data_IF_084075629854
#
_entry.id   IF_084075629854
#
_cell.length_a   1.000
_cell.length_b   1.000
_cell.length_c   1.000
_cell.angle_alpha   90.00
_cell.angle_beta   90.00
_cell.angle_gamma   90.00
#
_symmetry.space_group_name_H-M   'P 1'
#
loop_
_entity.id
_entity.type
_entity.pdbx_description
1 polymer ?
#
# COMPACT_ATOMS: atom_id res chain seq x y z
N UNK A 1 30.56 -5.72 7.17
CA UNK A 1 28.86 -5.75 7.13
C UNK A 1 28.31 -5.82 5.92
N UNK A 2 29.30 -5.33 4.99
CA UNK A 2 28.54 -5.76 3.36
C UNK A 2 27.49 -6.44 2.71
N UNK A 3 28.57 -7.73 3.35
CA UNK A 3 27.90 -9.09 2.49
C UNK A 3 27.21 -9.79 3.30
N UNK A 4 26.72 -9.22 4.41
CA UNK A 4 25.66 -10.01 5.44
C UNK A 4 24.46 -9.02 4.95
N UNK A 5 24.14 -7.81 4.12
CA UNK A 5 23.18 -6.93 4.33
C UNK A 5 22.68 -7.42 2.71
N UNK A 6 23.51 -7.37 1.62
CA UNK A 6 23.42 -7.45 0.67
C UNK A 6 22.08 -8.68 -0.03
N UNK A 7 22.37 -10.07 0.84
CA UNK A 7 21.23 -11.07 0.23
C UNK A 7 19.94 -10.92 1.26
N UNK A 8 20.05 -9.71 2.42
CA UNK A 8 18.83 -9.44 3.50
C UNK A 8 18.32 -8.60 2.10
N UNK A 9 18.96 -7.80 2.03
CA UNK A 9 18.14 -6.18 0.78
C UNK A 9 17.77 -7.19 -0.72
N UNK A 10 18.01 -8.29 -0.30
CA UNK A 10 17.58 -8.91 -2.20
C UNK A 10 16.12 -9.43 -1.59
N UNK A 11 16.39 -10.37 -0.48
CA UNK A 11 15.14 -10.96 -0.09
C UNK A 11 13.63 -10.05 0.62
N UNK A 12 14.63 -9.04 1.22
CA UNK A 12 13.40 -7.57 1.12
C UNK A 12 13.33 -6.62 0.09
N UNK A 13 13.68 -6.75 -0.97
CA UNK A 13 13.56 -6.00 -2.26
C UNK A 13 12.38 -7.39 -2.64
N UNK A 14 12.56 -8.44 -3.14
CA UNK A 14 11.43 -9.36 -3.44
C UNK A 14 10.36 -9.33 -2.08
N UNK A 15 10.27 -9.77 -1.67
CA UNK A 15 8.89 -9.28 -0.36
C UNK A 15 8.39 -8.23 -0.95
N UNK A 16 9.33 -7.11 -0.84
CA UNK A 16 8.74 -5.95 -0.85
C UNK A 16 8.05 -5.74 -2.29
N UNK A 17 8.66 -6.45 -3.02
CA UNK A 17 7.68 -6.07 -4.11
C UNK A 17 6.74 -6.66 -4.22
N UNK A 18 6.42 -8.10 -3.81
CA UNK A 18 5.42 -8.45 -4.39
C UNK A 18 4.47 -8.35 -2.82
N UNK A 19 4.71 -8.04 -2.26
CA UNK A 19 3.81 -7.30 -0.68
C UNK A 19 3.21 -5.88 -1.14
N UNK A 20 3.92 -4.87 -1.95
CA UNK A 20 3.50 -4.09 -2.33
C UNK A 20 2.47 -3.88 -3.79
N UNK A 21 2.96 -5.05 -4.57
CA UNK A 21 1.54 -5.23 -5.62
C UNK A 21 0.62 -6.19 -4.44
N UNK A 22 0.17 -6.67 -3.87
CA UNK A 22 -0.77 -7.44 -2.85
C UNK A 22 -0.91 -6.20 -2.52
N UNK A 23 -0.52 -5.35 -1.49
CA UNK A 23 -1.06 -4.24 -0.63
C UNK A 23 -1.93 -3.15 -2.19
N UNK A 24 -1.20 -3.10 -3.71
CA UNK A 24 -1.85 -2.13 -4.18
C UNK A 24 -3.24 -2.57 -4.75
N UNK A 25 -3.13 -4.28 -4.72
CA UNK A 25 -4.42 -4.71 -5.17
C UNK A 25 -5.54 -4.38 -4.15
N UNK A 26 -5.42 -4.71 -2.81
CA UNK A 26 -6.03 -4.56 -1.31
C UNK A 26 -6.48 -3.20 -1.27
N UNK A 27 -5.57 -2.17 -1.86
CA UNK A 27 -5.99 -0.66 -1.38
C UNK A 27 -7.04 -0.71 -2.72
N UNK A 28 -6.74 -1.05 -3.81
CA UNK A 28 -7.88 -0.72 -4.90
C UNK A 28 -9.18 -1.07 -4.52
N UNK A 29 -9.40 -2.94 -3.81
CA UNK A 29 -10.51 -3.13 -3.52
C UNK A 29 -10.92 -2.71 -2.30
N UNK A 30 -10.39 -2.14 -1.72
CA UNK A 30 -11.10 -1.37 -0.31
C UNK A 30 -11.23 0.23 -0.90
N UNK A 31 -11.06 0.66 -2.17
CA UNK A 31 -11.21 1.72 -2.56
C UNK A 31 -13.08 1.66 -3.17
N UNK A 32 -12.83 0.38 -3.82
CA UNK A 32 -13.96 0.14 -4.48
C UNK A 32 -15.26 -0.20 -3.39
N UNK A 33 -14.57 -0.67 -2.25
CA UNK A 33 -15.59 -1.04 -1.40
C UNK A 33 -16.00 -0.12 -0.62
N UNK A 34 -15.10 0.64 0.21
CA UNK A 34 -15.46 2.01 0.22
C UNK A 34 -16.50 2.76 -0.31
N UNK A 35 -15.97 3.05 -1.74
CA UNK A 35 -16.79 4.05 -2.21
C UNK A 35 -18.00 3.54 -2.37
N UNK A 36 -18.55 2.01 -2.77
CA UNK A 36 -19.89 1.58 -3.14
C UNK A 36 -20.28 1.47 -2.23
N UNK A 37 -19.90 1.15 -0.27
CA UNK A 37 -20.34 1.39 1.03
C UNK A 37 -21.12 2.99 1.59
N UNK A 38 -20.11 3.61 0.65
CA UNK A 38 -20.19 5.57 1.08
C UNK A 38 -21.56 5.35 0.24
N UNK A 39 -21.93 5.07 -1.21
CA UNK A 39 -22.82 5.23 -1.86
C UNK A 39 -24.67 4.57 -1.74
N UNK A 40 -24.23 3.33 -1.38
CA UNK A 40 -25.42 2.76 -0.85
C UNK A 40 -25.62 2.18 0.27
N UNK A 41 -24.47 2.49 1.34
CA UNK A 41 -24.75 2.19 2.75
C UNK A 41 -25.66 3.31 3.44
N UNK A 42 -26.71 2.80 4.45
CA UNK A 42 -27.11 3.66 5.67
C UNK A 42 -26.39 4.73 6.33
N UNK A 43 -27.09 5.57 6.39
CA UNK A 43 -26.32 6.84 7.25
C UNK A 43 -24.91 6.66 8.58
N UNK A 44 -25.17 5.47 9.30
CA UNK A 44 -24.33 5.30 10.21
C UNK A 44 -23.01 4.38 9.42
N UNK A 45 -23.30 3.31 8.32
CA UNK A 45 -22.61 3.08 7.80
C UNK A 45 -21.28 3.86 6.88
N UNK A 46 -22.15 4.73 5.88
CA UNK A 46 -21.44 6.33 5.73
C UNK A 46 -20.44 6.90 6.30
N UNK A 47 -20.39 7.39 7.50
CA UNK A 47 -19.56 7.75 8.11
C UNK A 47 -18.02 6.95 8.40
N UNK A 48 -18.73 5.54 8.93
CA UNK A 48 -17.53 4.46 8.85
C UNK A 48 -16.97 4.24 7.43
N UNK A 49 -17.91 4.11 6.21
CA UNK A 49 -16.78 3.81 4.99
C UNK A 49 -16.01 5.48 4.50
N UNK A 50 -16.67 6.76 5.08
CA UNK A 50 -15.77 7.51 5.27
C UNK A 50 -14.48 8.27 5.99
N UNK A 51 -14.39 7.08 6.96
CA UNK A 51 -13.07 7.21 7.70
C UNK A 51 -12.59 5.81 7.34
N UNK A 52 -13.14 5.03 6.83
CA UNK A 52 -12.23 3.62 5.88
C UNK A 52 -10.98 3.85 4.70
N UNK A 53 -12.16 5.25 4.08
CA UNK A 53 -11.75 5.71 2.42
C UNK A 53 -10.48 5.89 3.22
N UNK A 54 -10.38 7.12 4.02
CA UNK A 54 -8.98 7.89 4.62
C UNK A 54 -8.39 6.97 4.59
N UNK A 55 -8.08 6.57 5.56
CA UNK A 55 -7.24 4.77 6.11
C UNK A 55 -6.79 4.21 5.06
N UNK A 56 -7.37 3.95 3.98
CA UNK A 56 -7.14 2.84 2.60
C UNK A 56 -6.04 3.94 1.78
N UNK A 57 -6.86 5.40 1.64
CA UNK A 57 -5.91 6.18 0.68
C UNK A 57 -4.54 6.90 1.68
N UNK A 58 -4.23 6.52 3.12
CA UNK A 58 -3.42 7.01 3.80
C UNK A 58 -2.46 5.85 3.65
N UNK A 59 -2.75 4.90 3.84
CA UNK A 59 -1.98 3.44 3.22
C UNK A 59 -1.72 3.29 2.08
N UNK A 60 -2.00 4.02 0.95
CA UNK A 60 -1.64 3.71 -0.22
C UNK A 60 -0.62 4.89 -0.54
N UNK A 61 -0.68 6.15 0.10
CA UNK A 61 0.39 7.03 0.17
C UNK A 61 1.57 6.36 0.27
N UNK A 62 1.43 5.75 2.08
CA UNK A 62 2.29 4.68 2.14
C UNK A 62 3.07 4.24 1.36
N UNK A 63 2.37 3.66 0.53
CA UNK A 63 2.46 2.23 -0.32
C UNK A 63 3.80 3.17 -1.70
N UNK A 64 3.00 4.23 -2.16
CA UNK A 64 3.82 5.21 -3.04
C UNK A 64 5.44 5.27 -2.40
N UNK A 65 4.98 5.77 -1.37
CA UNK A 65 6.47 6.67 -0.82
C UNK A 65 7.90 5.08 -0.58
N UNK A 66 7.26 4.50 -0.40
CA UNK A 66 7.95 3.21 -0.15
C UNK A 66 8.27 2.66 -1.69
N UNK A 67 7.26 2.61 -2.67
CA UNK A 67 8.00 2.70 -4.22
C UNK A 67 9.14 3.35 -4.65
N UNK A 68 8.93 4.41 -3.88
CA UNK A 68 9.70 5.76 -4.39
C UNK A 68 11.33 5.65 -3.84
N UNK A 69 10.95 5.26 -2.57
CA UNK A 69 12.18 4.85 -1.29
C UNK A 69 13.08 3.65 -2.63
N UNK A 70 11.98 2.56 -2.91
CA UNK A 70 12.61 1.20 -3.46
C UNK A 70 13.28 1.64 -4.76
N UNK A 71 12.49 2.41 -5.81
CA UNK A 71 13.16 2.86 -6.72
C UNK A 71 14.44 4.22 -7.40
N UNK A 72 14.38 4.76 -5.89
CA UNK A 72 15.39 5.53 -5.67
C UNK A 72 16.74 4.80 -5.44
N UNK A 73 16.62 3.71 -4.65
CA UNK A 73 17.74 3.07 -4.25
C UNK A 73 18.79 2.06 -5.30
N UNK A 74 17.40 1.75 -6.31
CA UNK A 74 17.18 0.75 -7.47
C UNK A 74 17.97 1.92 -8.90
N UNK A 75 17.85 3.27 -8.55
CA UNK A 75 18.73 4.24 -9.73
C UNK A 75 19.70 4.75 -9.34
N UNK A 76 20.26 4.37 -7.64
CA UNK A 76 21.86 4.63 -7.39
C UNK A 76 22.85 3.22 -7.49
N UNK A 77 22.20 2.28 -7.92
CA UNK A 77 22.85 1.18 -7.84
C UNK A 77 22.68 0.79 -9.41
#
# INVERSE_FOLDING_TARGET
>A
MDQIFSPITEIFKDLGSNLLKLATYVAIVGIIICGFGATTGSEKSKEKFKTGFIVVVAAFVVILLARTIIFAVKGYF
#
